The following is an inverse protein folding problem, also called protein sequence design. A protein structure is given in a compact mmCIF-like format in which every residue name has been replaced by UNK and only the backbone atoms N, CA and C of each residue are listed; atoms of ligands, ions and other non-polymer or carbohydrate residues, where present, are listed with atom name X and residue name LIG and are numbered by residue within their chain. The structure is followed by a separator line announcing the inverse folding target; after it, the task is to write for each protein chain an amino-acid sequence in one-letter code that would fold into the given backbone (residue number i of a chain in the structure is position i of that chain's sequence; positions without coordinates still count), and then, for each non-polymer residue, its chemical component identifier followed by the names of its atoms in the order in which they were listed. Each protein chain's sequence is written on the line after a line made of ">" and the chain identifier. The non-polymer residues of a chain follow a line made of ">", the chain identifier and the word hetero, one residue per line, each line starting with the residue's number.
data_IF_113264619540
#
_entry.id   IF_113264619540
#
_cell.length_a   1.000
_cell.length_b   1.000
_cell.length_c   1.000
_cell.angle_alpha   90.00
_cell.angle_beta   90.00
_cell.angle_gamma   90.00
#
_symmetry.space_group_name_H-M   'P 1'
#
loop_
_entity.id
_entity.type
_entity.pdbx_description
1 polymer ?
#
# COMPACT_ATOMS: atom_id res chain seq x y z
N UNK A 1 -4.51 -16.63 6.10
CA UNK A 1 -5.46 -15.98 5.93
C UNK A 1 -5.01 -14.57 5.30
N UNK A 2 -4.44 -13.89 5.98
CA UNK A 2 -4.58 -12.63 5.81
C UNK A 2 -3.49 -12.46 4.96
N UNK A 3 -2.64 -12.90 4.73
CA UNK A 3 -2.03 -12.73 3.05
C UNK A 3 -3.09 -12.86 1.57
N UNK A 4 -3.51 -13.63 1.81
CA UNK A 4 -4.96 -13.53 0.49
C UNK A 4 -6.06 -12.47 0.86
N UNK A 5 -5.90 -11.74 1.94
CA UNK A 5 -6.83 -10.38 1.70
C UNK A 5 -6.03 -9.35 1.28
N UNK A 6 -4.43 -9.99 1.68
CA UNK A 6 -4.00 -8.22 1.13
C UNK A 6 -3.41 -8.48 -0.35
N UNK A 7 -3.26 -9.66 -0.91
CA UNK A 7 -3.16 -10.00 -2.71
C UNK A 7 -4.43 -9.53 -3.66
N UNK A 8 -5.63 -10.17 -2.62
CA UNK A 8 -6.99 -9.44 -3.56
C UNK A 8 -7.24 -8.38 -3.21
N UNK A 9 -7.12 -7.25 -2.20
CA UNK A 9 -7.26 -6.45 -2.29
C UNK A 9 -6.45 -4.84 -2.64
N UNK A 10 -5.10 -5.51 -2.86
CA UNK A 10 -4.02 -4.89 -3.42
C UNK A 10 -4.22 -5.09 -5.45
N UNK A 11 -5.04 -6.11 -5.63
CA UNK A 11 -4.68 -6.39 -6.78
C UNK A 11 -6.43 -5.80 -7.10
N UNK A 12 -7.35 -5.80 -6.37
CA UNK A 12 -8.51 -4.27 -7.32
C UNK A 12 -7.87 -2.73 -6.95
N UNK A 13 -7.81 -2.87 -5.77
CA UNK A 13 -6.58 -1.27 -5.73
C UNK A 13 -5.96 -1.09 -7.15
N UNK A 14 -5.26 -1.59 -7.19
CA UNK A 14 -4.10 -1.73 -8.66
C UNK A 14 -5.25 -1.25 -9.98
N UNK A 15 -5.68 -2.21 -10.36
CA UNK A 15 -7.30 -2.70 -11.22
C UNK A 15 -7.32 -1.04 -11.28
N UNK A 16 -8.27 -0.67 -10.35
CA UNK A 16 -9.13 0.77 -9.77
C UNK A 16 -8.12 1.90 -10.54
N UNK A 17 -6.56 1.75 -9.94
CA UNK A 17 -5.86 2.99 -10.12
C UNK A 17 -5.59 3.00 -11.63
N UNK A 18 -5.74 2.00 -12.09
CA UNK A 18 -5.22 1.77 -14.10
C UNK A 18 -6.17 2.31 -14.19
N UNK A 19 -7.62 2.13 -14.35
CA UNK A 19 -9.09 2.45 -14.00
C UNK A 19 -8.95 4.16 -14.39
N UNK A 20 -8.66 4.82 -13.49
CA UNK A 20 -8.81 6.14 -12.73
C UNK A 20 -7.81 6.47 -13.96
N UNK A 21 -6.95 6.37 -13.30
CA UNK A 21 -5.50 6.72 -14.94
C UNK A 21 -5.80 6.41 -16.34
N UNK A 22 -6.45 5.85 -16.92
CA UNK A 22 -6.82 6.02 -18.33
C UNK A 22 -7.72 6.40 -18.42
N UNK A 23 -8.28 7.24 -17.74
CA UNK A 23 -10.08 7.83 -17.95
C UNK A 23 -9.56 9.22 -17.03
N UNK A 24 -8.43 9.23 -17.17
CA UNK A 24 -7.75 10.94 -17.44
C UNK A 24 -8.14 11.52 -15.97
N UNK A 25 -8.38 10.88 -14.99
CA UNK A 25 -8.67 11.17 -13.31
C UNK A 25 -7.37 12.42 -13.08
N UNK A 26 -7.55 13.25 -12.63
CA UNK A 26 -6.57 14.15 -11.49
C UNK A 26 -5.74 13.23 -10.43
N UNK A 27 -4.32 13.75 -10.82
CA UNK A 27 -3.43 12.95 -9.94
C UNK A 27 -3.51 12.89 -8.45
N UNK A 28 -3.98 14.16 -8.01
CA UNK A 28 -4.30 13.81 -6.61
C UNK A 28 -5.72 13.46 -6.07
N UNK A 29 -6.57 13.27 -7.16
CA UNK A 29 -7.67 12.06 -7.06
C UNK A 29 -7.46 10.84 -6.66
N UNK A 30 -6.22 10.41 -8.02
CA UNK A 30 -5.51 8.89 -7.97
C UNK A 30 -5.08 8.94 -6.43
N UNK A 31 -4.26 9.41 -6.39
CA UNK A 31 -3.43 9.47 -5.32
C UNK A 31 -4.36 9.39 -3.62
N UNK A 32 -5.28 10.30 -3.65
CA UNK A 32 -6.18 10.39 -2.22
C UNK A 32 -6.79 9.24 -2.44
N UNK A 33 -7.47 8.43 -3.43
CA UNK A 33 -8.51 7.22 -3.48
C UNK A 33 -7.12 6.15 -3.10
N UNK A 34 -6.36 5.56 -3.57
CA UNK A 34 -5.03 5.27 -3.02
C UNK A 34 -4.66 5.43 -1.51
N UNK A 35 -4.51 6.04 -1.23
CA UNK A 35 -4.43 6.03 0.04
C UNK A 35 -5.84 5.48 1.21
N UNK A 36 -6.74 6.18 0.54
CA UNK A 36 -7.81 5.96 1.22
C UNK A 36 -8.51 4.43 1.35
N UNK A 37 -8.28 3.79 0.41
CA UNK A 37 -8.52 2.52 -0.03
C UNK A 37 -7.24 1.67 0.49
N UNK A 38 -6.09 1.80 0.52
CA UNK A 38 -5.26 1.31 1.22
C UNK A 38 -5.25 1.50 2.65
N UNK A 39 -5.55 2.25 3.22
CA UNK A 39 -5.71 2.77 4.70
C UNK A 39 -6.52 1.57 5.28
N UNK A 40 -8.45 1.80 4.20
CA UNK A 40 -9.15 0.86 5.13
C UNK A 40 -9.03 -0.48 5.20
N UNK A 41 -8.07 -1.07 3.89
CA UNK A 41 -7.82 -2.41 3.36
C UNK A 41 -6.64 -3.04 4.66
N UNK A 42 -5.77 -1.74 5.26
CA UNK A 42 -4.74 -2.45 6.80
C UNK A 42 -5.57 -2.29 7.73
N UNK A 43 -6.18 -1.46 7.86
CA UNK A 43 -6.90 -1.38 9.23
C UNK A 43 -7.86 -2.31 9.45
N UNK A 44 -8.64 -2.91 8.31
CA UNK A 44 -9.14 -4.40 8.04
C UNK A 44 -8.55 -5.62 8.53
N UNK A 45 -7.70 -5.81 7.93
CA UNK A 45 -6.57 -6.68 7.78
C UNK A 45 -5.67 -6.86 9.24
N UNK A 46 -5.28 -5.96 9.59
CA UNK A 46 -4.94 -5.72 11.46
C UNK A 46 -6.43 -6.03 12.29
N UNK A 47 -6.89 -5.84 11.97
CA UNK A 47 -8.02 -6.79 12.93
C UNK A 47 -7.70 -7.94 13.13
N UNK A 48 -7.81 -8.79 11.82
CA UNK A 48 -7.34 -10.29 11.19
C UNK A 48 -6.30 -10.90 12.18
N UNK A 49 -5.30 -9.99 11.80
CA UNK A 49 -3.92 -10.50 12.31
C UNK A 49 -3.61 -10.78 13.77
N UNK A 50 -4.39 -10.51 14.47
CA UNK A 50 -4.54 -10.57 15.99
C UNK A 50 -2.83 -10.98 16.66
N UNK A 51 -1.61 -9.88 16.10
CA UNK A 51 -0.95 -10.45 16.98
C UNK A 51 -0.40 -9.78 18.32
N UNK A 52 -0.07 -10.66 19.18
CA UNK A 52 -0.08 -10.27 20.43
C UNK A 52 0.72 -9.03 20.55
N UNK A 53 1.97 -8.69 20.08
CA UNK A 53 2.94 -8.23 20.35
C UNK A 53 2.52 -6.53 19.43
N UNK A 54 1.88 -6.68 18.98
CA UNK A 54 1.19 -5.07 18.39
C UNK A 54 0.58 -4.21 19.66
N UNK A 55 1.78 -3.05 19.92
CA UNK A 55 0.73 -2.19 20.94
C UNK A 55 -0.31 -1.43 20.43
N UNK A 56 -1.08 -1.71 21.81
CA UNK A 56 -2.35 -0.79 22.10
C UNK A 56 -2.07 0.28 22.16
N UNK A 57 -2.90 1.73 21.79
CA UNK A 57 -3.11 3.03 22.18
C UNK A 57 -4.68 3.25 22.02
N UNK A 58 -4.97 3.75 22.96
CA UNK A 58 -6.42 4.42 22.74
C UNK A 58 -7.73 3.43 22.15
N UNK A 59 -7.13 2.04 22.53
CA UNK A 59 -8.43 0.86 22.17
C UNK A 59 -7.63 0.34 20.61
N UNK A 60 -7.35 1.06 20.03
CA UNK A 60 -6.36 -0.20 18.68
C UNK A 60 -4.95 -0.09 18.66
N UNK A 61 -4.66 -1.12 17.55
CA UNK A 61 -3.05 -1.11 17.35
C UNK A 61 -2.89 -0.68 16.66
N UNK A 62 -1.45 -0.16 16.86
CA UNK A 62 -0.63 0.89 16.24
C UNK A 62 -0.82 1.11 14.73
N UNK A 63 -0.93 0.24 13.79
CA UNK A 63 -0.97 0.00 12.80
C UNK A 63 -2.30 0.32 12.08
N UNK A 64 -3.26 0.31 13.01
CA UNK A 64 -4.86 0.67 12.62
C UNK A 64 -4.59 2.61 13.28
N UNK A 65 -3.89 2.55 13.66
CA UNK A 65 -3.39 4.16 13.76
C UNK A 65 -2.85 5.05 12.89
N UNK A 66 -1.47 4.18 12.24
CA UNK A 66 -1.17 4.28 10.51
C UNK A 66 -2.06 4.36 9.35
N UNK A 67 -2.81 3.27 9.47
CA UNK A 67 -3.98 3.01 8.68
C UNK A 67 -4.79 4.45 8.80
N UNK A 68 -5.57 5.32 10.07
CA UNK A 68 -6.52 6.27 9.94
C UNK A 68 -5.30 7.33 9.23
N UNK A 69 -3.96 7.41 9.70
CA UNK A 69 -3.38 8.37 8.68
C UNK A 69 -3.38 8.19 7.32
N UNK A 70 -3.49 7.48 7.08
CA UNK A 70 -2.90 6.92 5.49
C UNK A 70 -4.16 7.65 4.95
N UNK A 71 -5.46 7.02 5.42
CA UNK A 71 -6.79 7.93 5.27
C UNK A 71 -7.10 8.69 5.54
N UNK A 72 -6.69 9.84 6.12
CA UNK A 72 -6.30 11.29 6.44
C UNK A 72 -5.56 11.75 5.71
N UNK A 73 -4.56 11.36 5.15
CA UNK A 73 -3.53 12.09 4.14
C UNK A 73 -4.52 11.91 2.96
N UNK A 74 -4.91 10.55 2.33
CA UNK A 74 -5.67 10.37 1.21
C UNK A 74 -6.90 11.42 1.01
N UNK A 75 -7.26 12.08 2.26
CA UNK A 75 -8.84 12.52 2.45
C UNK A 75 -7.82 14.02 1.51
N UNK A 76 -7.13 14.13 2.21
CA UNK A 76 -5.99 15.54 2.11
C UNK A 76 -6.16 15.61 0.57
N UNK A 77 -5.34 14.65 -0.06
CA UNK A 77 -5.09 14.71 -1.63
C UNK A 77 -6.23 14.54 -2.46
N UNK A 78 -7.50 14.19 -1.66
CA UNK A 78 -8.93 14.10 -2.71
C UNK A 78 -9.54 15.86 -2.93
N UNK A 79 -8.71 17.06 -2.21
CA UNK A 79 -9.21 18.24 -1.97
C UNK A 79 -8.13 19.03 -3.14
N UNK A 80 -7.00 18.53 -3.29
CA UNK A 80 -5.91 19.37 -3.72
C UNK A 80 -6.40 19.63 -5.01
N UNK A 81 -6.36 20.58 -5.67
CA UNK A 81 -6.69 21.24 -7.03
C UNK A 81 -5.31 20.82 -7.99
N UNK A 82 -5.18 19.60 -8.65
CA UNK A 82 -4.62 18.98 -8.95
C UNK A 82 -5.18 19.21 -10.51
N UNK A 83 -4.19 19.52 -11.67
CA UNK A 83 -4.41 18.80 -13.14
C UNK A 83 -4.76 17.35 -13.45
N UNK A 84 -5.61 17.62 -14.18
CA UNK A 84 -5.93 16.12 -15.00
C UNK A 84 -4.49 15.10 -14.76
N UNK A 85 -4.82 13.50 -14.55
CA UNK A 85 -3.55 12.93 -15.23
C UNK A 85 -3.79 12.96 -17.09
N UNK A 86 -2.26 13.66 -17.47
CA UNK A 86 -2.64 13.91 -19.33
C UNK A 86 -2.14 11.97 -19.29
N UNK A 87 -2.86 11.70 -19.48
CA UNK A 87 -2.62 10.04 -20.21
C UNK A 87 -1.99 9.72 -21.30
N UNK A 88 -0.70 9.45 -20.85
CA UNK A 88 0.77 8.92 -21.68
C UNK A 88 0.04 8.43 -22.97
N UNK A 89 -0.74 8.63 -23.89
CA UNK A 89 -0.97 7.51 -25.47
C UNK A 89 -0.15 7.38 -25.78
N UNK A 90 1.34 6.69 -25.39
CA UNK A 90 2.52 6.01 -25.92
C UNK A 90 2.12 4.87 -24.57
N UNK A 91 2.17 4.02 -25.60
CA UNK A 91 2.53 2.42 -24.86
C UNK A 91 4.10 2.68 -24.01
N UNK A 92 3.88 2.12 -22.58
CA UNK A 92 4.96 2.06 -21.95
C UNK A 92 6.36 1.37 -22.54
N UNK A 93 7.61 2.41 -22.11
CA UNK A 93 8.43 2.19 -22.67
C UNK A 93 9.42 1.05 -22.55
N UNK A 94 10.41 0.01 -22.69
CA UNK A 94 10.97 -0.82 -22.00
C UNK A 94 11.86 -0.44 -20.99
N UNK A 95 12.39 0.94 -21.01
CA UNK A 95 12.57 1.61 -19.96
C UNK A 95 11.88 1.61 -18.65
N UNK A 96 10.80 1.96 -18.96
CA UNK A 96 9.30 2.39 -18.05
C UNK A 96 9.68 1.01 -17.36
N UNK A 97 9.08 -0.13 -17.92
CA UNK A 97 8.74 -1.09 -17.61
C UNK A 97 10.41 -1.90 -16.93
N UNK A 98 11.23 -1.81 -17.03
CA UNK A 98 12.66 -2.33 -16.64
C UNK A 98 12.99 -1.67 -15.38
N UNK A 99 12.59 -0.11 -15.03
CA UNK A 99 12.64 0.28 -14.35
C UNK A 99 11.82 0.38 -13.26
N UNK A 100 10.46 -0.22 -13.17
CA UNK A 100 9.08 -0.44 -12.54
C UNK A 100 9.72 -1.72 -11.68
N UNK A 101 10.14 -3.11 -12.51
CA UNK A 101 10.80 -3.96 -12.13
C UNK A 101 12.31 -3.98 -11.26
N UNK A 102 13.31 -3.25 -11.53
CA UNK A 102 13.66 -3.00 -10.68
C UNK A 102 13.24 -2.34 -9.51
N UNK A 103 12.45 -1.71 -8.99
CA UNK A 103 11.77 -1.01 -8.20
C UNK A 103 11.24 -1.65 -7.55
N UNK A 104 10.12 -2.74 -8.18
CA UNK A 104 9.86 -3.83 -7.75
C UNK A 104 10.55 -4.95 -6.58
N UNK A 105 12.07 -5.30 -7.14
CA UNK A 105 12.70 -5.89 -6.79
C UNK A 105 13.85 -5.26 -5.70
N UNK A 106 13.89 -3.88 -5.92
CA UNK A 106 14.60 -3.40 -4.79
C UNK A 106 13.70 -3.19 -3.53
N UNK A 107 12.43 -2.89 -3.67
CA UNK A 107 11.15 -2.72 -2.45
C UNK A 107 11.32 -4.56 -1.78
N UNK A 108 11.31 -5.44 -3.01
CA UNK A 108 10.95 -6.83 -2.36
C UNK A 108 12.20 -7.26 -1.84
N UNK A 109 13.23 -7.11 -2.13
CA UNK A 109 14.30 -7.16 -1.30
C UNK A 109 14.81 -6.49 -0.12
N UNK A 110 14.17 -5.12 -0.04
CA UNK A 110 14.02 -4.00 1.00
C UNK A 110 13.42 -4.12 2.38
N UNK A 111 12.49 -4.98 2.04
CA UNK A 111 10.90 -5.05 2.15
C UNK A 111 10.56 -6.43 3.14
N UNK A 112 11.44 -7.51 1.92
CA UNK A 112 11.51 -8.73 2.27
C UNK A 112 12.86 -9.17 3.77
N UNK A 113 12.18 -10.14 4.27
CA UNK A 113 12.80 -10.55 5.50
C UNK A 113 14.10 -11.17 5.46
N UNK A 114 13.68 -11.98 4.52
CA UNK A 114 14.58 -13.33 4.08
C UNK A 114 15.65 -13.64 3.55
N UNK A 115 16.20 -12.24 3.63
CA UNK A 115 17.78 -12.19 3.32
C UNK A 115 18.40 -13.38 3.80
N UNK A 116 19.36 -13.64 2.79
CA UNK A 116 20.52 -15.22 3.66
C UNK A 116 21.69 -14.94 4.56
N UNK A 117 21.16 -13.49 4.66
CA UNK A 117 22.47 -13.12 5.90
C UNK A 117 21.83 -12.60 7.28
N UNK A 118 20.67 -12.40 6.99
CA UNK A 118 20.12 -11.15 8.51
C UNK A 118 19.62 -12.11 9.85
N UNK A 119 21.21 -11.25 10.43
CA UNK A 119 20.77 -12.12 11.81
C UNK A 119 20.10 -11.00 12.77
N UNK A 120 19.57 -10.50 12.73
CA UNK A 120 18.10 -9.81 13.36
C UNK A 120 17.44 -10.96 13.44
N UNK A 121 17.14 -10.81 14.84
CA UNK A 121 15.82 -12.07 15.48
C UNK A 121 14.63 -11.60 14.67
N UNK A 122 13.89 -12.82 13.99
CA UNK A 122 12.75 -12.66 14.09
C UNK A 122 12.09 -12.04 15.26
N UNK A 123 10.94 -11.00 14.78
CA UNK A 123 9.84 -10.46 15.66
C UNK A 123 9.23 -11.97 15.93
N UNK A 124 9.48 -12.75 17.39
CA UNK A 124 9.59 -13.73 17.88
C UNK A 124 7.93 -13.92 17.35
N UNK A 125 7.85 -14.64 16.19
CA UNK A 125 6.12 -14.91 16.13
C UNK A 125 5.00 -15.93 17.22
N UNK A 126 5.84 -15.91 18.36
CA UNK A 126 5.44 -16.91 19.17
C UNK A 126 5.77 -16.35 20.91
N UNK A 127 5.40 -15.83 21.59
CA UNK A 127 5.41 -15.51 23.48
C UNK A 127 5.95 -17.67 23.53
N UNK A 128 6.71 -17.92 24.55
CA UNK A 128 6.53 -18.55 24.96
C UNK A 128 5.29 -19.45 25.64
#
# INVERSE_FOLDING_TARGET
>A
PTPLYSILTNSVIGILMIRMWTLGTSLGIIIGVYFILNGLSRFVEESYRGEPQTPIVGGMRIYQWTAIVSVTIGVTFTMLPTGSAQMPISAPSVTVVAAAVIFGLICGIAMGVDFPRSNRRYARLASP
#
